data_IF_310082676017
#
_entry.id   IF_310082676017
#
_cell.length_a   1.000
_cell.length_b   1.000
_cell.length_c   1.000
_cell.angle_alpha   90.00
_cell.angle_beta   90.00
_cell.angle_gamma   90.00
#
_symmetry.space_group_name_H-M   'P 1'
#
loop_
_entity.id
_entity.type
_entity.pdbx_description
1 polymer ?
#
# COMPACT_ATOMS: atom_id res chain seq x y z
N UNK A 1 0.57 4.21 11.27
CA UNK A 1 -0.18 5.33 11.87
C UNK A 1 0.39 6.29 12.90
N UNK A 2 1.05 5.52 14.16
CA UNK A 2 1.41 6.29 15.33
C UNK A 2 2.09 7.19 15.10
N UNK A 3 3.75 6.38 14.16
CA UNK A 3 4.55 7.32 13.74
C UNK A 3 4.07 8.78 13.24
N UNK A 4 2.95 9.04 12.63
CA UNK A 4 2.72 10.13 11.56
C UNK A 4 1.63 11.29 12.66
N UNK A 5 1.21 10.68 13.37
CA UNK A 5 0.67 11.42 15.10
C UNK A 5 1.92 11.99 15.34
N UNK A 6 2.80 11.12 15.90
CA UNK A 6 3.49 11.67 16.01
C UNK A 6 4.35 13.09 16.17
N UNK A 7 4.84 12.61 14.31
CA UNK A 7 6.06 13.55 13.95
C UNK A 7 4.96 14.89 13.51
N UNK A 8 3.32 14.83 13.66
CA UNK A 8 2.72 15.93 13.03
C UNK A 8 2.50 16.83 14.53
N UNK A 9 2.32 15.93 15.90
CA UNK A 9 2.04 16.71 17.34
C UNK A 9 2.98 17.76 17.36
N UNK A 10 4.11 17.76 17.19
CA UNK A 10 4.98 18.95 17.64
C UNK A 10 4.74 20.69 17.62
N UNK A 11 3.79 20.43 16.94
CA UNK A 11 3.29 22.34 16.82
C UNK A 11 1.67 22.07 16.76
N UNK A 12 1.19 20.92 17.58
CA UNK A 12 -0.30 21.14 17.78
C UNK A 12 -1.02 21.46 19.16
N UNK A 13 -2.16 21.72 19.49
CA UNK A 13 -2.40 21.83 20.79
C UNK A 13 -2.82 20.94 21.19
N UNK A 14 -3.18 20.06 22.98
CA UNK A 14 -3.54 19.02 23.08
C UNK A 14 -5.32 18.54 22.28
N UNK A 15 -6.03 19.57 22.12
CA UNK A 15 -7.16 19.58 21.61
C UNK A 15 -7.65 19.17 19.84
N UNK A 16 -5.89 19.83 19.42
CA UNK A 16 -5.80 19.14 17.56
C UNK A 16 -4.97 18.16 17.85
N UNK A 17 -4.75 17.74 18.69
CA UNK A 17 -3.61 15.82 18.77
C UNK A 17 -4.90 14.74 18.74
N UNK A 18 -5.81 15.29 19.82
CA UNK A 18 -7.60 14.49 19.86
C UNK A 18 -7.65 14.38 18.81
N UNK A 19 -8.03 15.72 17.65
CA UNK A 19 -9.31 15.53 16.33
C UNK A 19 -7.94 14.71 15.79
N UNK A 20 -6.82 15.39 15.27
CA UNK A 20 -6.26 14.20 14.28
C UNK A 20 -5.69 12.53 14.60
N UNK A 21 -6.13 12.11 16.02
CA UNK A 21 -5.97 10.55 16.45
C UNK A 21 -7.35 10.22 15.47
N UNK A 22 -8.49 10.78 16.21
CA UNK A 22 -9.49 10.42 15.68
C UNK A 22 -9.75 10.32 14.33
N UNK A 23 -9.23 11.50 13.57
CA UNK A 23 -9.18 11.48 12.02
C UNK A 23 -8.21 9.97 11.32
N UNK A 24 -7.26 9.82 11.99
CA UNK A 24 -6.43 9.11 11.43
C UNK A 24 -6.99 7.45 11.85
N UNK A 25 -7.93 7.58 12.61
CA UNK A 25 -8.68 6.16 13.24
C UNK A 25 -9.74 6.25 12.41
N UNK A 26 -10.42 7.10 11.81
CA UNK A 26 -11.42 7.11 10.88
C UNK A 26 -11.14 6.90 9.47
N UNK A 27 -9.95 7.38 9.25
CA UNK A 27 -9.29 6.94 7.99
C UNK A 27 -8.44 5.48 8.21
N UNK A 28 -8.39 5.19 8.81
CA UNK A 28 -7.65 4.00 8.82
C UNK A 28 -7.27 3.05 7.49
N UNK A 29 -8.65 2.75 6.80
CA UNK A 29 -8.46 2.18 5.50
C UNK A 29 -7.31 2.90 4.42
N UNK A 30 -7.30 4.38 4.28
CA UNK A 30 -6.60 4.93 3.34
C UNK A 30 -5.38 4.94 3.64
N UNK A 31 -4.63 5.00 5.67
CA UNK A 31 -3.64 4.88 5.69
C UNK A 31 -2.80 3.94 6.41
N UNK A 32 -1.37 3.65 5.83
CA UNK A 32 -1.08 2.26 6.32
C UNK A 32 -0.49 2.38 7.57
N UNK A 33 -1.25 1.68 8.52
CA UNK A 33 -0.63 1.47 10.01
C UNK A 33 0.60 1.12 10.06
N UNK A 34 1.01 -0.08 9.12
CA UNK A 34 2.59 -0.22 9.65
C UNK A 34 3.21 -0.28 7.94
N UNK A 35 4.60 -0.76 7.56
CA UNK A 35 5.23 -1.66 6.84
C UNK A 35 4.68 -2.23 5.87
N UNK A 36 3.76 -3.21 6.44
CA UNK A 36 2.59 -3.99 5.32
C UNK A 36 1.17 -3.73 5.19
N UNK A 37 1.15 -2.50 5.62
CA UNK A 37 -0.05 -1.86 5.11
C UNK A 37 -0.21 -1.54 2.95
N UNK A 38 -0.11 -2.72 3.13
CA UNK A 38 -0.30 -2.32 1.22
C UNK A 38 -1.85 -1.87 0.44
N UNK A 39 -2.56 -1.25 1.20
CA UNK A 39 -4.02 -0.54 0.65
C UNK A 39 -4.80 -1.82 0.70
N UNK A 40 -6.06 -1.66 1.31
CA UNK A 40 -7.07 -3.00 1.19
C UNK A 40 -8.07 -1.80 0.41
N UNK A 41 -8.22 -2.38 -0.71
CA UNK A 41 -9.33 -1.86 -1.91
C UNK A 41 -10.08 -2.99 -1.70
N UNK A 42 -10.67 -3.64 -0.48
CA UNK A 42 -11.91 -4.41 -0.66
C UNK A 42 -13.04 -3.90 -0.41
N UNK A 43 -13.28 -2.79 -1.03
CA UNK A 43 -14.78 -2.14 -1.22
C UNK A 43 -14.99 -2.94 -2.98
N UNK A 44 -14.41 -2.71 -3.73
CA UNK A 44 -14.31 -3.43 -4.96
C UNK A 44 -14.30 -4.94 -5.85
N UNK A 45 -14.42 -6.11 -5.83
CA UNK A 45 -15.04 -7.28 -6.55
C UNK A 45 -14.81 -7.07 -7.75
N UNK A 46 -13.41 -7.17 -8.17
CA UNK A 46 -12.72 -7.36 -9.71
C UNK A 46 -13.35 -8.58 -10.05
N UNK A 47 -14.23 -8.71 -11.41
CA UNK A 47 -14.44 -10.25 -12.15
C UNK A 47 -13.88 -9.98 -13.60
N UNK A 48 -13.40 -10.84 -13.83
CA UNK A 48 -13.04 -11.55 -15.16
C UNK A 48 -14.13 -11.43 -15.97
N UNK A 49 -13.25 -11.15 -17.19
CA UNK A 49 -14.70 -11.32 -18.29
C UNK A 49 -14.90 -12.53 -18.40
N UNK A 50 -15.70 -12.67 -18.17
CA UNK A 50 -16.48 -14.31 -18.19
C UNK A 50 -15.95 -15.33 -18.89
N UNK A 51 -15.74 -15.58 -20.11
CA UNK A 51 -15.66 -16.57 -21.17
C UNK A 51 -14.58 -16.19 -21.69
N UNK A 52 -13.95 -15.80 -21.79
CA UNK A 52 -12.37 -15.30 -22.96
C UNK A 52 -11.72 -15.88 -22.23
N UNK A 53 -10.85 -16.74 -23.42
CA UNK A 53 -9.89 -17.66 -23.24
C UNK A 53 -8.55 -16.47 -22.58
N UNK A 54 -7.67 -17.48 -21.62
CA UNK A 54 -6.67 -16.73 -21.48
C UNK A 54 -5.63 -16.60 -22.59
N UNK A 55 -5.04 -14.46 -22.81
CA UNK A 55 -4.01 -14.78 -23.36
C UNK A 55 -2.63 -14.58 -23.14
N UNK A 56 -1.68 -15.77 -23.11
CA UNK A 56 -0.40 -15.78 -22.87
C UNK A 56 0.06 -14.89 -24.10
N UNK A 57 1.11 -14.18 -23.60
CA UNK A 57 1.90 -12.83 -24.18
C UNK A 57 3.17 -13.60 -23.47
N UNK A 58 3.98 -13.11 -24.56
CA UNK A 58 5.92 -13.75 -24.10
C UNK A 58 6.46 -12.82 -23.34
N UNK A 59 6.79 -12.75 -22.36
CA UNK A 59 7.87 -11.75 -21.35
C UNK A 59 8.84 -11.22 -22.20
N UNK A 60 8.59 -9.78 -22.31
CA UNK A 60 9.40 -8.86 -22.93
C UNK A 60 11.17 -9.20 -22.10
N UNK A 61 12.12 -9.16 -22.85
CA UNK A 61 13.75 -8.95 -22.64
C UNK A 61 13.72 -7.65 -21.68
N UNK A 62 14.41 -8.10 -20.27
CA UNK A 62 14.86 -7.42 -19.58
C UNK A 62 16.16 -7.22 -19.49
N UNK A 63 17.46 -5.84 -19.28
CA UNK A 63 18.59 -6.36 -19.30
C UNK A 63 19.08 -6.94 -17.89
N UNK A 64 20.05 -7.16 -17.46
CA UNK A 64 20.57 -7.81 -16.43
C UNK A 64 20.14 -6.97 -15.12
N UNK A 65 20.94 -5.67 -15.24
CA UNK A 65 20.71 -4.29 -14.32
C UNK A 65 19.28 -4.17 -13.98
N UNK A 66 18.34 -4.21 -14.78
CA UNK A 66 16.69 -3.92 -14.53
C UNK A 66 16.44 -5.21 -13.64
N UNK A 67 16.89 -6.50 -14.12
CA UNK A 67 16.40 -7.94 -13.36
C UNK A 67 16.78 -7.46 -11.91
N UNK A 68 18.55 -7.39 -11.91
CA UNK A 68 18.46 -7.07 -10.32
C UNK A 68 17.83 -5.93 -9.51
N UNK A 69 17.59 -4.82 -9.93
CA UNK A 69 16.71 -3.95 -8.98
C UNK A 69 15.41 -4.13 -9.10
N UNK A 70 14.75 -5.25 -9.85
CA UNK A 70 13.63 -5.63 -9.48
C UNK A 70 13.36 -6.98 -8.61
N UNK A 71 14.54 -7.58 -8.23
CA UNK A 71 14.73 -8.70 -7.14
C UNK A 71 14.08 -8.68 -6.16
N UNK A 72 14.48 -7.24 -5.53
CA UNK A 72 14.67 -7.00 -3.94
C UNK A 72 12.94 -6.49 -3.70
N UNK A 73 11.82 -5.88 -4.64
CA UNK A 73 10.38 -5.97 -4.43
C UNK A 73 10.00 -7.42 -4.54
N UNK A 74 10.20 -7.89 -5.30
CA UNK A 74 9.69 -9.41 -5.24
C UNK A 74 9.97 -10.40 -4.41
N UNK A 75 10.96 -10.65 -3.73
CA UNK A 75 11.70 -11.40 -2.55
C UNK A 75 10.54 -10.79 -1.56
N UNK A 76 10.28 -9.64 -1.03
CA UNK A 76 9.76 -8.93 -0.15
C UNK A 76 7.88 -9.53 -0.30
N UNK A 77 7.40 -9.58 -1.58
CA UNK A 77 6.22 -10.12 -1.41
C UNK A 77 5.71 -11.26 -2.04
N UNK A 78 6.91 -11.91 -1.29
CA UNK A 78 7.11 -13.47 -1.59
C UNK A 78 7.06 -14.26 -0.33
N UNK A 79 7.41 -13.39 1.21
CA UNK A 79 7.83 -13.92 2.30
C UNK A 79 6.74 -13.89 3.11
#
# INVERSE_FOLDING_TARGET
MVDLAIRRSTKLTPEQVVKLEKLLMEHEDVFSRDAQGFGCTLLVQHSNTANSPPIKKPHRRVSLAKREEMRLPLDLATG
#
